data_IF_034270049376
#
_entry.id   IF_034270049376
#
_cell.length_a   1.000
_cell.length_b   1.000
_cell.length_c   1.000
_cell.angle_alpha   90.00
_cell.angle_beta   90.00
_cell.angle_gamma   90.00
#
_symmetry.space_group_name_H-M   'P 1'
#
loop_
_entity.id
_entity.type
_entity.pdbx_description
1 polymer ?
#
# COMPACT_ATOMS: atom_id res chain seq x y z
N UNK A 1 -8.56 -23.49 18.93
CA UNK A 1 -7.96 -23.25 17.24
C UNK A 1 -8.98 -22.06 16.87
N UNK A 2 -7.97 -20.99 17.06
CA UNK A 2 -8.82 -19.66 16.71
C UNK A 2 -8.68 -19.68 15.18
N UNK A 3 -10.00 -19.29 14.93
CA UNK A 3 -10.29 -19.67 13.25
C UNK A 3 -9.71 -18.62 12.31
N UNK A 4 -8.83 -19.05 11.22
CA UNK A 4 -7.93 -18.40 10.21
C UNK A 4 -8.64 -17.27 9.35
N UNK A 5 -9.63 -16.59 10.15
CA UNK A 5 -10.69 -15.56 9.24
C UNK A 5 -10.83 -14.25 9.75
N UNK A 6 -9.93 -14.31 10.88
CA UNK A 6 -10.58 -12.90 11.82
C UNK A 6 -8.56 -12.14 11.16
N UNK A 7 -7.85 -12.11 10.49
CA UNK A 7 -6.89 -11.42 10.25
C UNK A 7 -6.76 -11.62 8.40
N UNK A 8 -6.46 -10.27 7.82
CA UNK A 8 -6.36 -10.36 6.26
C UNK A 8 -4.70 -10.58 6.04
N UNK A 9 -4.04 -9.66 6.67
CA UNK A 9 -2.30 -10.15 6.41
C UNK A 9 -2.08 -10.64 7.97
N UNK A 10 -1.58 -11.82 8.21
CA UNK A 10 -0.54 -12.43 9.29
C UNK A 10 1.19 -12.64 8.47
N UNK A 11 2.29 -12.13 9.60
CA UNK A 11 3.33 -12.33 10.01
C UNK A 11 3.95 -13.12 10.89
N UNK A 12 4.82 -13.88 11.02
CA UNK A 12 5.00 -14.15 11.98
C UNK A 12 6.49 -15.16 12.00
N UNK A 13 7.40 -14.45 12.98
CA UNK A 13 8.88 -14.48 12.76
C UNK A 13 9.13 -13.97 11.98
N UNK A 14 8.93 -13.17 11.01
CA UNK A 14 9.30 -12.68 9.68
C UNK A 14 10.89 -12.18 9.60
N UNK A 15 12.28 -12.87 9.06
CA UNK A 15 12.72 -12.68 8.54
C UNK A 15 13.14 -12.71 7.04
N UNK A 16 13.47 -10.95 6.35
CA UNK A 16 13.64 -11.25 4.70
C UNK A 16 14.66 -10.52 4.44
N UNK A 17 15.49 -10.73 3.58
CA UNK A 17 16.83 -10.25 3.03
C UNK A 17 16.30 -9.99 1.57
N UNK A 18 17.73 -8.91 1.38
CA UNK A 18 17.04 -8.85 -0.42
C UNK A 18 18.33 -9.60 -1.20
N UNK A 19 17.89 -10.33 -2.24
CA UNK A 19 18.64 -10.82 -3.13
C UNK A 19 20.38 -10.28 -3.26
N UNK A 20 21.39 -11.72 -3.24
CA UNK A 20 22.63 -11.14 -2.89
C UNK A 20 22.73 -10.48 -1.77
N UNK A 21 22.12 -10.13 -0.54
CA UNK A 21 22.42 -9.09 0.37
C UNK A 21 23.09 -10.55 1.54
N UNK A 22 24.17 -9.99 2.48
CA UNK A 22 24.37 -11.01 2.97
C UNK A 22 23.79 -10.62 5.14
N UNK A 23 22.68 -9.79 4.99
CA UNK A 23 22.38 -9.75 6.28
C UNK A 23 20.88 -9.55 5.59
N UNK A 24 19.65 -10.03 7.25
CA UNK A 24 18.54 -9.37 6.97
C UNK A 24 17.94 -8.10 7.28
N UNK A 25 17.19 -7.57 6.18
CA UNK A 25 16.73 -6.00 6.30
C UNK A 25 15.19 -6.23 7.46
N UNK A 26 14.74 -7.38 7.75
CA UNK A 26 13.43 -7.11 8.40
C UNK A 26 14.13 -8.63 9.31
N UNK A 27 13.61 -8.25 10.60
CA UNK A 27 13.99 -8.86 11.40
C UNK A 27 12.88 -9.46 12.65
N UNK A 28 12.44 -10.90 12.73
CA UNK A 28 11.58 -11.35 13.74
C UNK A 28 10.27 -10.50 13.68
N UNK A 29 9.61 -10.10 12.69
CA UNK A 29 8.76 -9.35 12.86
C UNK A 29 7.49 -10.18 13.19
N UNK A 30 6.75 -9.23 13.72
CA UNK A 30 5.26 -10.16 14.66
C UNK A 30 4.12 -9.28 13.80
N UNK A 31 3.60 -9.72 12.85
CA UNK A 31 2.52 -8.49 12.72
C UNK A 31 1.14 -8.86 11.89
N UNK A 32 0.03 -8.64 12.70
CA UNK A 32 -1.54 -9.14 12.30
C UNK A 32 -2.37 -7.94 12.01
N UNK A 33 -2.89 -8.24 10.70
CA UNK A 33 -3.89 -6.92 10.17
C UNK A 33 -5.33 -7.27 9.96
N UNK A 34 -6.10 -6.67 10.98
CA UNK A 34 -7.72 -7.16 10.56
C UNK A 34 -8.23 -6.14 9.26
N UNK A 35 -9.25 -6.61 8.60
CA UNK A 35 -10.05 -6.29 7.97
C UNK A 35 -10.60 -4.68 8.14
N UNK A 36 -10.62 -4.01 7.32
CA UNK A 36 -10.83 -2.44 7.74
C UNK A 36 -9.57 -1.77 8.43
N UNK A 37 -8.91 -2.12 8.73
CA UNK A 37 -7.67 -1.51 9.98
C UNK A 37 -7.09 -0.36 9.05
N UNK A 38 -6.92 0.69 8.85
CA UNK A 38 -6.36 1.91 9.04
C UNK A 38 -4.62 1.64 9.53
N UNK A 39 -3.59 1.30 8.53
CA UNK A 39 -2.61 1.34 9.70
C UNK A 39 -1.30 2.23 9.17
N UNK A 40 -0.72 3.24 9.73
CA UNK A 40 0.61 4.13 9.73
C UNK A 40 1.89 3.32 10.13
N UNK A 41 2.79 2.94 8.97
CA UNK A 41 3.97 2.58 9.30
C UNK A 41 5.30 3.57 9.28
N UNK A 42 5.86 4.03 10.43
CA UNK A 42 6.59 5.03 10.76
C UNK A 42 8.12 4.85 11.09
N UNK A 43 8.82 5.57 11.37
CA UNK A 43 10.21 5.30 11.19
C UNK A 43 11.37 5.48 11.00
N UNK A 44 12.83 5.85 11.27
CA UNK A 44 13.18 6.23 10.78
C UNK A 44 14.09 5.69 8.66
N UNK A 45 14.59 6.21 8.05
CA UNK A 45 14.84 6.37 7.16
C UNK A 45 15.97 4.70 7.42
N UNK A 46 15.57 3.69 6.33
CA UNK A 46 16.60 2.25 6.73
C UNK A 46 16.38 1.59 7.50
N UNK A 47 15.09 1.80 8.21
CA UNK A 47 14.53 0.99 9.40
C UNK A 47 13.67 -0.37 8.40
N UNK A 48 13.45 -0.37 7.38
CA UNK A 48 13.45 -1.21 6.67
C UNK A 48 11.29 -1.23 6.72
N UNK A 49 10.76 -0.26 6.42
CA UNK A 49 9.62 0.32 6.05
C UNK A 49 9.07 -0.13 4.90
N UNK A 50 9.79 0.12 3.74
CA UNK A 50 9.63 0.03 2.13
C UNK A 50 9.79 -1.57 2.17
N UNK A 51 10.86 -2.53 2.37
CA UNK A 51 10.50 -3.54 2.62
C UNK A 51 10.06 -4.36 3.64
N UNK A 52 8.88 -4.37 4.39
CA UNK A 52 7.88 -4.66 5.31
C UNK A 52 6.72 -5.11 4.08
N UNK A 53 6.49 -3.49 3.65
CA UNK A 53 5.06 -3.57 2.15
C UNK A 53 5.76 -4.69 1.47
N UNK A 54 7.19 -4.42 0.73
CA UNK A 54 7.39 -5.72 -0.40
C UNK A 54 7.44 -6.99 0.42
N UNK A 55 7.69 -6.80 1.41
CA UNK A 55 7.44 -8.51 2.39
C UNK A 55 6.23 -9.13 2.13
N UNK A 56 5.15 -8.25 2.63
CA UNK A 56 3.93 -8.47 2.20
C UNK A 56 3.09 -8.66 1.40
N UNK A 57 3.53 -7.49 -0.06
CA UNK A 57 3.47 -7.63 -1.34
C UNK A 57 3.93 -9.07 -1.98
N UNK A 58 4.83 -10.41 -0.58
CA UNK A 58 5.24 -11.32 -2.07
C UNK A 58 6.59 -10.64 -3.12
N UNK A 59 7.34 -10.00 -2.42
CA UNK A 59 8.18 -9.50 -4.03
C UNK A 59 9.38 -10.07 -3.00
N UNK A 60 9.57 -10.15 -2.06
CA UNK A 60 11.10 -10.35 -1.53
C UNK A 60 10.92 -11.39 -0.45
N UNK A 61 12.23 -12.67 -0.83
CA UNK A 61 12.41 -13.47 -0.33
C UNK A 61 12.12 -13.54 1.16
N UNK A 62 11.36 -14.35 1.44
CA UNK A 62 11.37 -14.78 3.44
C UNK A 62 12.39 -15.46 3.54
N UNK A 63 13.17 -15.89 4.10
CA UNK A 63 14.16 -16.15 5.01
C UNK A 63 13.82 -17.45 5.79
N UNK A 64 13.46 -16.55 6.61
CA UNK A 64 12.29 -17.50 8.36
C UNK A 64 10.90 -16.96 8.22
N UNK A 65 10.36 -17.61 9.07
CA UNK A 65 9.15 -17.70 9.61
C UNK A 65 7.90 -17.77 8.48
N UNK A 66 6.74 -17.18 8.24
CA UNK A 66 5.86 -17.02 7.58
C UNK A 66 5.00 -16.06 7.27
N UNK A 67 4.36 -15.68 5.99
CA UNK A 67 3.72 -14.64 5.62
C UNK A 67 2.24 -14.98 4.88
N UNK A 68 1.39 -14.50 5.46
CA UNK A 68 0.05 -15.08 5.22
C UNK A 68 -1.54 -13.64 4.71
N UNK A 69 -1.36 -13.87 3.18
CA UNK A 69 -2.38 -12.51 2.88
C UNK A 69 -3.40 -13.22 2.43
N UNK A 70 -5.05 -12.68 2.81
CA UNK A 70 -5.87 -13.27 2.05
C UNK A 70 -6.09 -14.91 2.68
N UNK A 71 -4.94 -15.66 3.71
CA UNK A 71 -5.40 -16.88 3.60
C UNK A 71 -4.26 -17.87 3.23
N UNK A 72 -3.21 -16.59 1.79
CA UNK A 72 -2.69 -17.18 1.11
C UNK A 72 -0.98 -17.32 1.44
N UNK A 73 -0.37 -18.24 1.49
CA UNK A 73 1.03 -18.31 1.83
C UNK A 73 1.84 -17.19 0.42
N UNK A 74 2.23 -15.90 0.97
CA UNK A 74 2.66 -15.16 -0.13
C UNK A 74 3.76 -15.79 -0.65
N UNK A 75 4.77 -16.90 0.19
CA UNK A 75 6.47 -17.63 -0.46
C UNK A 75 5.65 -18.42 -1.57
N UNK A 76 4.45 -19.62 -1.18
CA UNK A 76 3.97 -20.60 -1.87
C UNK A 76 2.97 -20.22 -2.65
N UNK A 77 2.15 -18.96 -2.51
CA UNK A 77 1.07 -19.04 -3.62
C UNK A 77 1.01 -17.54 -4.25
N UNK A 78 2.34 -17.01 -4.41
CA UNK A 78 2.55 -15.46 -4.31
C UNK A 78 2.05 -14.93 -5.62
N UNK A 79 2.02 -15.60 -6.96
CA UNK A 79 0.89 -15.25 -7.92
C UNK A 79 -0.62 -14.67 -7.75
N UNK A 80 -1.05 -15.78 -6.28
CA UNK A 80 -2.67 -15.27 -6.12
C UNK A 80 -2.91 -13.81 -5.35
N UNK A 81 -1.57 -14.32 -4.17
CA UNK A 81 -1.90 -13.34 -3.20
C UNK A 81 -1.56 -12.10 -3.69
N UNK A 82 -0.73 -11.78 -4.35
CA UNK A 82 -0.75 -10.37 -5.31
C UNK A 82 -1.73 -10.05 -5.80
N UNK A 83 -2.66 -10.92 -6.57
CA UNK A 83 -4.01 -10.75 -7.34
C UNK A 83 -4.86 -9.88 -6.31
N UNK A 84 -4.81 -9.43 -5.23
CA UNK A 84 -5.41 -9.57 -3.91
C UNK A 84 -4.54 -7.95 -3.33
N UNK A 85 -3.77 -7.85 -3.76
CA UNK A 85 -2.85 -6.63 -2.81
C UNK A 85 -2.62 -5.61 -4.09
N UNK A 86 -3.50 -4.79 -3.76
CA UNK A 86 -2.95 -3.00 -4.08
C UNK A 86 -1.98 -2.90 -3.84
N UNK A 87 -0.78 -2.83 -4.19
CA UNK A 87 0.83 -1.64 -4.15
C UNK A 87 1.36 -0.32 -4.88
N UNK A 88 0.74 0.78 -4.02
CA UNK A 88 1.80 1.99 -4.78
C UNK A 88 2.87 1.87 -4.67
N UNK A 89 3.72 2.11 -5.15
CA UNK A 89 5.11 2.48 -4.70
C UNK A 89 5.61 3.16 -4.87
N UNK A 90 6.46 3.88 -3.69
CA UNK A 90 7.39 5.11 -3.86
C UNK A 90 7.98 5.75 -4.87
N UNK A 91 7.93 7.26 -5.35
CA UNK A 91 8.62 7.89 -6.78
C UNK A 91 8.63 6.93 -8.09
N UNK A 92 7.40 6.57 -8.52
CA UNK A 92 7.03 6.32 -10.15
C UNK A 92 6.40 7.48 -10.68
N UNK A 93 7.89 8.09 -11.28
CA UNK A 93 7.61 8.91 -12.44
C UNK A 93 7.37 8.58 -13.98
N UNK A 94 6.30 9.04 -14.37
CA UNK A 94 6.14 8.58 -16.18
C UNK A 94 7.03 9.95 -16.81
N UNK A 95 7.75 8.93 -18.04
CA UNK A 95 8.41 9.96 -18.48
C UNK A 95 7.66 10.74 -19.72
N UNK A 96 7.67 12.32 -19.90
CA UNK A 96 6.93 13.03 -20.18
C UNK A 96 6.60 12.60 -21.45
N UNK A 97 6.97 11.75 -22.39
CA UNK A 97 6.68 11.33 -23.45
C UNK A 97 6.22 9.56 -23.91
N UNK A 98 5.88 9.50 -22.70
CA UNK A 98 4.82 8.19 -21.90
C UNK A 98 3.65 8.37 -22.77
N UNK A 99 3.45 7.21 -23.61
CA UNK A 99 2.15 7.31 -24.70
C UNK A 99 0.85 7.05 -24.39
N UNK A 100 0.62 6.12 -23.14
CA UNK A 100 -0.49 5.88 -22.16
C UNK A 100 -1.26 6.72 -21.96
N UNK A 101 -2.74 6.52 -21.95
CA UNK A 101 -3.53 7.65 -21.66
C UNK A 101 -3.95 7.06 -19.66
N UNK A 102 -4.34 8.20 -19.18
CA UNK A 102 -4.83 7.85 -18.14
C UNK A 102 -5.71 6.37 -17.92
N UNK A 103 -6.58 6.17 -18.69
CA UNK A 103 -7.38 5.22 -19.08
C UNK A 103 -7.03 3.80 -18.83
N UNK A 104 -5.34 3.83 -19.78
CA UNK A 104 -4.99 2.84 -20.25
C UNK A 104 -4.49 2.42 -19.03
N UNK A 105 -3.48 3.32 -18.69
CA UNK A 105 -2.99 2.96 -17.09
C UNK A 105 -3.40 2.51 -16.21
N UNK A 106 -5.14 3.29 -15.79
CA UNK A 106 -5.53 2.11 -14.70
C UNK A 106 -6.17 0.87 -15.22
N UNK A 107 -6.47 0.98 -16.62
CA UNK A 107 -6.76 -0.39 -17.05
C UNK A 107 -6.00 -1.47 -16.82
N UNK A 108 -4.58 -1.28 -16.67
CA UNK A 108 -3.76 -1.97 -16.61
C UNK A 108 -3.43 -2.87 -15.06
N UNK A 109 -4.09 -2.39 -14.39
CA UNK A 109 -4.03 -2.47 -12.92
C UNK A 109 -5.09 -3.84 -13.28
N UNK A 110 -6.30 -4.13 -14.00
CA UNK A 110 -7.29 -5.11 -14.51
C UNK A 110 -6.32 -6.08 -14.65
N UNK A 111 -5.26 -6.35 -15.14
CA UNK A 111 -4.42 -7.08 -15.96
C UNK A 111 -4.17 -8.25 -15.64
N UNK A 112 -3.74 -8.37 -13.93
CA UNK A 112 -3.87 -9.66 -12.95
C UNK A 112 -5.21 -10.35 -12.84
N UNK A 113 -6.23 -9.76 -12.83
CA UNK A 113 -7.76 -10.53 -12.26
C UNK A 113 -8.19 -11.22 -13.95
N UNK A 114 -7.82 -10.42 -15.17
CA UNK A 114 -8.26 -10.69 -16.54
C UNK A 114 -7.63 -11.56 -16.69
N UNK A 115 -6.17 -11.56 -16.65
CA UNK A 115 -5.37 -12.64 -17.32
C UNK A 115 -4.92 -12.41 -18.71
N UNK A 116 -3.56 -13.24 -18.71
CA UNK A 116 -2.81 -11.99 -20.31
C UNK A 116 -3.18 -12.69 -21.82
N UNK A 117 -4.28 -13.65 -22.11
CA UNK A 117 -4.50 -13.36 -23.10
C UNK A 117 -6.43 -13.59 -23.19
N UNK A 118 -6.42 -12.99 -22.44
CA UNK A 118 -7.94 -12.40 -22.47
C UNK A 118 -8.41 -11.05 -22.46
N UNK A 119 -9.48 -10.94 -23.44
CA UNK A 119 -10.05 -9.51 -23.56
C UNK A 119 -10.52 -8.67 -22.34
N UNK A 120 -10.34 -7.19 -21.98
CA UNK A 120 -11.45 -7.21 -20.61
C UNK A 120 -12.53 -6.42 -21.29
N UNK A 121 -13.84 -6.72 -20.34
CA UNK A 121 -15.04 -6.81 -20.39
C UNK A 121 -15.77 -5.55 -20.19
N UNK A 122 -16.86 -5.11 -20.59
CA UNK A 122 -17.62 -4.00 -20.04
C UNK A 122 -17.48 -3.78 -18.53
N UNK A 123 -17.66 -4.84 -17.56
CA UNK A 123 -17.34 -4.80 -16.34
C UNK A 123 -15.75 -4.24 -15.78
N UNK A 124 -14.95 -4.38 -16.78
CA UNK A 124 -13.96 -3.94 -16.30
C UNK A 124 -13.52 -2.50 -16.74
N UNK A 125 -14.20 -2.11 -17.71
CA UNK A 125 -13.77 -0.95 -17.87
C UNK A 125 -15.31 0.40 -16.56
N UNK A 126 -16.09 -0.62 -16.49
CA UNK A 126 -17.36 0.26 -15.58
C UNK A 126 -16.09 0.21 -14.64
N UNK A 127 -15.57 -0.83 -13.34
CA UNK A 127 -14.23 -0.69 -12.62
C UNK A 127 -13.52 0.77 -12.80
N UNK A 128 -12.71 0.92 -14.24
CA UNK A 128 -11.81 2.25 -14.30
C UNK A 128 -12.27 2.90 -14.48
N UNK A 129 -13.51 3.15 -14.58
CA UNK A 129 -14.14 4.49 -14.84
C UNK A 129 -14.61 4.90 -13.50
N UNK A 130 -15.01 3.90 -12.25
CA UNK A 130 -15.07 3.88 -11.13
C UNK A 130 -13.90 4.69 -10.22
N UNK A 131 -13.31 3.86 -10.43
CA UNK A 131 -11.72 4.12 -9.62
C UNK A 131 -10.98 5.90 -10.52
N UNK A 132 -11.66 6.25 -11.45
CA UNK A 132 -10.65 7.66 -12.32
C UNK A 132 -11.71 8.48 -11.44
N UNK A 133 -13.01 7.94 -11.09
CA UNK A 133 -14.21 8.74 -10.81
C UNK A 133 -13.63 9.95 -9.14
N UNK A 134 -13.37 8.33 -8.44
CA UNK A 134 -13.18 8.07 -6.90
C UNK A 134 -11.93 9.72 -7.07
N UNK A 135 -11.25 10.01 -7.78
CA UNK A 135 -9.95 10.81 -7.72
C UNK A 135 -10.41 11.84 -8.38
N UNK A 136 -11.37 11.82 -8.82
CA UNK A 136 -11.42 13.37 -9.51
C UNK A 136 -10.68 13.34 -10.78
N UNK A 137 -10.75 12.35 -10.93
CA UNK A 137 -9.45 12.31 -12.78
C UNK A 137 -10.33 12.24 -14.02
N UNK A 138 -11.87 12.10 -13.76
CA UNK A 138 -12.93 11.75 -14.90
C UNK A 138 -12.42 12.86 -16.06
N UNK A 139 -12.40 14.31 -16.05
CA UNK A 139 -11.64 15.09 -17.31
C UNK A 139 -10.36 15.12 -18.17
N UNK A 140 -9.86 14.37 -17.52
CA UNK A 140 -8.50 13.37 -17.55
C UNK A 140 -8.12 12.53 -18.23
N UNK A 141 -9.34 11.37 -18.64
CA UNK A 141 -8.67 10.12 -18.45
C UNK A 141 -8.32 9.64 -19.84
N UNK A 142 -8.11 10.71 -20.94
CA UNK A 142 -7.96 10.50 -22.17
C UNK A 142 -6.37 11.35 -22.27
N UNK A 143 -5.79 12.02 -21.36
CA UNK A 143 -4.58 12.41 -21.49
C UNK A 143 -3.44 11.66 -20.87
N UNK A 144 -2.75 11.97 -21.73
CA UNK A 144 -1.47 11.32 -21.81
C UNK A 144 -0.51 11.34 -20.15
N UNK A 145 -0.24 10.48 -19.28
CA UNK A 145 0.29 10.40 -18.18
C UNK A 145 1.58 10.81 -17.84
N UNK A 146 2.38 11.03 -18.73
CA UNK A 146 3.43 12.13 -18.83
C UNK A 146 3.13 13.67 -19.06
N UNK A 147 2.26 13.88 -19.07
CA UNK A 147 1.70 15.21 -18.99
C UNK A 147 1.09 15.52 -17.86
N UNK A 148 0.91 14.72 -17.09
CA UNK A 148 0.50 15.22 -15.73
C UNK A 148 0.86 15.73 -14.80
N UNK A 149 0.74 16.60 -13.68
CA UNK A 149 2.13 16.41 -12.40
C UNK A 149 1.67 15.19 -11.79
N UNK A 150 3.22 15.71 -11.03
CA UNK A 150 3.53 14.61 -10.32
C UNK A 150 2.11 14.11 -9.02
N UNK A 151 1.54 15.06 -8.42
CA UNK A 151 0.36 15.13 -7.86
C UNK A 151 -0.72 13.82 -8.45
N UNK A 152 -0.87 14.27 -9.78
CA UNK A 152 -2.00 14.06 -10.78
C UNK A 152 -1.75 12.29 -10.87
N UNK A 153 -0.57 12.12 -11.32
CA UNK A 153 0.39 11.17 -11.58
C UNK A 153 0.28 9.76 -10.50
N UNK A 154 0.39 10.16 -8.87
CA UNK A 154 0.15 9.78 -8.01
C UNK A 154 -1.31 8.77 -7.84
N UNK A 155 -2.59 10.23 -8.52
CA UNK A 155 -3.59 9.88 -8.02
C UNK A 155 -4.18 8.75 -9.34
N UNK A 156 -3.73 8.61 -10.31
CA UNK A 156 -3.48 7.63 -11.48
C UNK A 156 -3.18 6.42 -10.90
N UNK A 157 -1.99 6.80 -10.47
CA UNK A 157 -1.33 4.91 -9.43
C UNK A 157 -2.14 4.55 -8.58
N UNK A 158 -2.83 5.18 -7.97
CA UNK A 158 -3.96 4.83 -6.89
C UNK A 158 -5.25 4.60 -7.44
N UNK A 159 -5.63 4.97 -8.69
CA UNK A 159 -6.87 4.62 -9.16
C UNK A 159 -6.62 3.33 -9.96
N UNK A 160 -5.40 3.27 -10.49
CA UNK A 160 -4.65 1.57 -10.99
C UNK A 160 -5.02 0.69 -10.11
N UNK A 161 -4.59 0.54 -9.17
CA UNK A 161 -5.11 -0.39 -7.45
C UNK A 161 -5.67 -0.47 -7.36
N UNK A 162 -7.01 0.62 -7.09
CA UNK A 162 -8.03 0.82 -6.66
C UNK A 162 -8.97 -0.48 -7.99
N UNK A 163 -9.07 -0.16 -8.92
CA UNK A 163 -9.28 -0.53 -9.97
C UNK A 163 -9.18 -1.89 -9.91
N UNK A 164 -8.34 -2.74 -9.76
CA UNK A 164 -7.65 -4.28 -9.72
C UNK A 164 -8.72 -4.61 -8.60
N UNK A 165 -9.63 -3.92 -7.34
CA UNK A 165 -10.28 -4.35 -6.54
C UNK A 165 -9.94 -5.19 -5.64
N UNK A 166 -8.68 -4.99 -4.73
CA UNK A 166 -7.98 -5.42 -4.08
C UNK A 166 -8.58 -5.71 -2.88
N UNK A 167 -8.19 -6.56 -2.07
CA UNK A 167 -8.81 -7.02 -0.39
C UNK A 167 -7.54 -6.22 0.89
N UNK A 168 -6.49 -5.70 -0.36
CA UNK A 168 -5.78 -5.01 1.16
C UNK A 168 -4.86 -3.90 -0.03
N UNK A 169 -4.72 -2.86 0.48
CA UNK A 169 -4.12 -1.60 0.26
C UNK A 169 -2.73 -1.47 0.61
N UNK A 170 -1.82 -0.80 0.24
CA UNK A 170 -0.39 -1.01 0.37
C UNK A 170 -0.28 0.30 -0.04
N UNK A 171 0.43 1.27 0.24
CA UNK A 171 1.00 2.31 -0.17
C UNK A 171 2.23 3.07 0.30
N UNK A 172 3.24 3.29 -0.62
CA UNK A 172 4.62 3.22 0.31
C UNK A 172 4.79 5.05 -0.31
N UNK A 173 4.81 5.94 0.87
CA UNK A 173 4.86 7.42 0.58
C UNK A 173 3.94 7.78 -0.05
N UNK A 174 2.99 7.73 0.23
CA UNK A 174 1.22 8.05 -1.03
C UNK A 174 1.35 9.54 -0.78
N UNK A 175 1.47 10.21 -0.26
CA UNK A 175 1.50 12.28 0.17
C UNK A 175 2.62 12.94 -0.64
N UNK A 176 3.78 11.59 -0.81
CA UNK A 176 5.25 13.00 -1.12
C UNK A 176 5.08 13.95 -1.65
N UNK A 177 4.39 14.05 -2.94
CA UNK A 177 4.62 14.73 -4.05
C UNK A 177 3.05 15.41 -4.08
N UNK A 178 2.06 15.42 -3.39
CA UNK A 178 1.11 15.94 -3.34
C UNK A 178 0.76 17.34 -2.34
N UNK A 179 0.40 18.05 -3.21
CA UNK A 179 0.13 19.62 -1.63
C UNK A 179 -0.78 19.24 -0.76
N UNK A 180 -1.25 20.35 0.25
CA UNK A 180 -2.19 19.69 1.47
C UNK A 180 -3.24 19.46 1.16
N UNK A 181 -3.99 20.12 0.29
CA UNK A 181 -5.91 19.81 -0.48
C UNK A 181 -6.18 18.39 -1.48
N UNK A 182 -4.56 18.07 -2.04
CA UNK A 182 -4.53 17.07 -2.62
C UNK A 182 -4.52 15.71 -1.27
N UNK A 183 -3.71 16.17 -0.73
CA UNK A 183 -3.40 15.04 0.27
C UNK A 183 -4.45 14.53 0.92
N UNK A 184 -5.42 15.63 1.77
CA UNK A 184 -6.66 15.29 2.32
C UNK A 184 -7.66 14.82 1.80
N UNK A 185 -7.63 14.89 0.36
CA UNK A 185 -8.61 13.98 -0.77
C UNK A 185 -8.42 12.89 -0.60
N UNK A 186 -7.03 12.69 -0.83
CA UNK A 186 -6.11 11.18 -1.20
C UNK A 186 -6.69 10.15 0.63
N UNK A 187 -6.33 11.17 1.60
CA UNK A 187 -6.75 10.40 2.98
C UNK A 187 -7.87 10.33 3.21
N UNK A 188 -9.02 10.78 2.56
CA UNK A 188 -10.37 10.60 2.82
C UNK A 188 -11.11 9.46 1.93
N UNK A 189 -10.10 9.23 0.82
CA UNK A 189 -10.52 8.63 -0.18
C UNK A 189 -10.04 7.09 0.64
N UNK A 190 -8.87 6.76 1.08
CA UNK A 190 -8.62 5.93 1.64
C UNK A 190 -9.14 5.21 2.96
N UNK A 191 -9.20 6.32 3.63
CA UNK A 191 -10.74 6.35 4.58
C UNK A 191 -11.69 5.17 4.60
N UNK A 192 -12.26 5.98 3.11
CA UNK A 192 -13.75 5.26 2.90
C UNK A 192 -13.26 3.55 2.31
N UNK A 193 -11.83 3.47 1.68
CA UNK A 193 -11.83 2.28 1.21
C UNK A 193 -11.25 1.35 2.35
N UNK A 194 -11.14 2.10 3.92
CA UNK A 194 -10.47 0.97 5.44
C UNK A 194 -12.21 0.87 5.79
N UNK A 195 -13.17 1.91 5.91
CA UNK A 195 -14.18 1.63 5.82
C UNK A 195 -15.25 0.73 5.36
N UNK A 196 -14.61 0.44 4.05
CA UNK A 196 -15.33 -0.59 3.27
C UNK A 196 -14.97 -2.12 3.80
N UNK A 197 -14.30 -1.77 4.38
CA UNK A 197 -13.23 -3.25 5.10
C UNK A 197 -12.14 -3.52 4.92
N UNK A 198 -11.36 -2.69 3.70
CA UNK A 198 -10.24 -3.17 2.51
C UNK A 198 -9.33 -2.70 3.67
N UNK A 199 -8.18 -3.68 4.54
CA UNK A 199 -7.42 -2.94 5.20
C UNK A 199 -6.04 -1.78 4.51
N UNK A 200 -5.69 -0.77 4.82
CA UNK A 200 -4.76 0.62 4.14
C UNK A 200 -3.79 0.44 5.16
N UNK A 201 -2.36 0.30 4.59
CA UNK A 201 -1.29 -0.15 5.09
C UNK A 201 -0.42 1.66 4.59
N UNK A 202 -0.07 2.58 5.16
CA UNK A 202 0.67 3.85 4.32
C UNK A 202 1.73 3.50 5.08
N UNK A 203 3.01 3.61 4.41
CA UNK A 203 4.81 4.21 5.33
C UNK A 203 4.07 6.01 4.69
N UNK A 204 4.55 6.63 5.39
CA UNK A 204 4.56 8.24 5.78
C UNK A 204 5.42 8.52 6.65
N UNK A 205 6.27 10.36 6.20
CA UNK A 205 6.52 11.03 6.96
C UNK A 205 5.59 12.25 6.96
N UNK A 206 4.14 12.31 6.54
CA UNK A 206 3.63 13.30 6.46
C UNK A 206 2.44 13.07 7.33
N UNK A 207 2.65 13.11 8.62
CA UNK A 207 1.50 13.21 9.65
C UNK A 207 0.56 14.28 9.78
N UNK A 208 0.61 15.40 9.11
CA UNK A 208 -0.13 16.16 9.09
C UNK A 208 -1.85 15.85 7.68
N UNK A 209 -1.60 15.29 7.21
CA UNK A 209 -2.42 14.34 6.73
C UNK A 209 -2.97 13.31 6.44
N UNK A 210 -2.85 12.97 8.06
CA UNK A 210 -3.73 11.50 8.62
C UNK A 210 -5.62 12.19 9.08
N UNK A 211 -5.77 10.70 9.01
CA UNK A 211 -7.46 11.14 9.55
C UNK A 211 -7.73 11.49 10.65
N UNK A 212 -8.99 12.17 10.83
CA UNK A 212 -9.09 12.28 12.32
C UNK A 212 -10.10 11.64 13.37
N UNK A 213 -9.59 10.25 13.45
CA UNK A 213 -9.95 9.11 14.12
C UNK A 213 -8.62 8.29 14.37
N UNK A 214 -9.15 7.42 15.57
CA UNK A 214 -7.73 6.39 15.98
C UNK A 214 -7.19 5.38 14.80
N UNK A 215 -6.16 5.62 14.40
CA UNK A 215 -5.46 4.53 13.73
C UNK A 215 -4.71 4.03 14.43
N UNK A 216 -4.11 2.55 13.76
CA UNK A 216 -3.07 1.69 13.93
C UNK A 216 -1.68 2.46 13.72
N UNK A 217 -0.97 2.65 14.65
CA UNK A 217 0.95 3.05 14.18
C UNK A 217 1.35 2.03 14.65
N UNK A 218 2.32 1.67 13.67
CA UNK A 218 3.24 0.81 13.42
C UNK A 218 5.15 1.31 13.57
N UNK A 219 5.61 1.41 14.85
CA UNK A 219 7.24 1.93 14.67
C UNK A 219 7.96 0.86 14.16
N UNK A 220 8.51 0.62 13.32
CA UNK A 220 10.23 0.07 12.90
C UNK A 220 11.24 1.04 13.22
N UNK A 221 12.17 -0.32 13.49
CA UNK A 221 13.59 0.44 13.75
C UNK A 221 14.67 -0.56 13.76
N UNK A 222 15.72 -0.39 12.40
CA UNK A 222 16.78 -1.60 12.70
C UNK A 222 16.08 -2.80 12.19
N UNK A 223 15.08 -2.91 11.52
CA UNK A 223 14.22 -4.27 10.87
C UNK A 223 13.68 -5.17 12.07
N UNK A 224 12.70 -4.44 12.66
CA UNK A 224 11.97 -4.70 13.49
C UNK A 224 11.04 -3.90 14.05
N UNK A 225 9.76 -4.43 14.70
CA UNK A 225 8.98 -3.78 15.20
C UNK A 225 9.20 -2.87 16.87
N UNK A 226 9.19 -1.66 16.75
CA UNK A 226 9.76 -1.27 18.44
C UNK A 226 8.16 -0.81 18.81
N UNK A 227 7.35 -0.53 18.08
CA UNK A 227 5.97 -0.01 18.80
C UNK A 227 4.86 -0.07 17.72
N UNK A 228 3.67 -0.83 18.36
CA UNK A 228 2.54 -1.65 17.36
C UNK A 228 0.86 -1.33 18.78
N UNK A 229 0.72 -0.01 18.22
CA UNK A 229 -0.83 0.31 19.00
C UNK A 229 -1.63 0.95 18.45
N UNK A 230 -3.24 1.22 18.87
CA UNK A 230 -4.17 2.48 18.51
C UNK A 230 -3.02 3.85 19.08
N UNK A 231 -3.74 4.84 18.28
CA UNK A 231 -3.33 6.00 18.70
C UNK A 231 -4.28 7.20 17.90
N UNK A 232 -4.57 8.12 18.18
CA UNK A 232 -4.79 9.41 17.77
C UNK A 232 -3.71 10.16 16.77
N UNK A 233 -4.17 10.47 15.40
CA UNK A 233 -2.81 11.34 14.53
C UNK A 233 -2.03 11.92 15.07
N UNK A 234 -2.52 12.83 16.16
CA UNK A 234 -1.94 14.35 17.08
C UNK A 234 -0.90 14.02 17.73
N UNK A 235 -1.15 12.53 18.16
CA UNK A 235 0.43 11.76 18.90
C UNK A 235 1.29 11.01 17.69
N UNK A 236 0.83 10.57 16.88
CA UNK A 236 1.63 10.06 15.69
C UNK A 236 3.34 10.55 15.51
N UNK A 237 3.44 11.67 15.61
CA UNK A 237 4.99 12.05 15.13
C UNK A 237 5.84 11.69 16.48
N UNK A 238 4.98 12.27 17.70
CA UNK A 238 5.67 11.97 19.08
C UNK A 238 6.22 10.73 19.21
N UNK A 239 5.11 9.68 18.92
CA UNK A 239 5.19 7.97 19.16
C UNK A 239 6.34 7.46 18.34
N UNK A 240 6.36 8.25 17.05
CA UNK A 240 7.53 7.90 16.28
C UNK A 240 8.57 8.27 16.23
N UNK A 241 9.08 9.43 17.02
CA UNK A 241 10.03 9.76 17.60
C UNK A 241 10.55 9.29 18.82
N UNK A 242 9.45 9.04 20.11
CA UNK A 242 9.99 8.35 21.15
C UNK A 242 10.72 6.99 20.80
N UNK A 243 9.81 6.47 20.03
CA UNK A 243 9.95 4.85 19.65
C UNK A 243 11.25 4.91 19.28
N UNK A 244 11.99 5.99 18.03
CA UNK A 244 12.91 5.61 17.22
C UNK A 244 14.35 6.42 18.37
N UNK A 245 14.08 6.46 19.12
CA UNK A 245 15.25 7.58 20.50
C UNK A 245 15.53 6.13 21.27
N UNK A 246 14.71 5.41 21.47
CA UNK A 246 14.49 4.67 22.63
C UNK A 246 15.59 3.10 22.27
N UNK A 247 15.84 3.09 21.24
CA UNK A 247 16.66 1.44 21.06
C UNK A 247 18.16 2.06 20.74
#
# INVERSE_FOLDING_TARGET
MTNGKDHVIRLSEVWTTYEGADLPVIRDVNLQIKPGEFVVIGGPNGAGKTTLLETIAGLLPVVNGTVHVCGLDVVKDGCCARKNIGYVIQNFDFHPYTPFTVEEVVLMGRFGKIGWLKRHTSRDLEKVASAISQLGLTSMQKNQIGKLSGGQQQKVLISQNLAKEPEILLLDEPFSNLDMITREEVCNLLCKVADAGIPVLIVSHAFDALPDRDIRVVVMQHGEITLNQMSHPSKVEELVRSASVAA
#
